data_IF_123376366617
#
_entry.id   IF_123376366617
#
_cell.length_a   1.000
_cell.length_b   1.000
_cell.length_c   1.000
_cell.angle_alpha   90.00
_cell.angle_beta   90.00
_cell.angle_gamma   90.00
#
_symmetry.space_group_name_H-M   'P 1'
#
loop_
_entity.id
_entity.type
_entity.pdbx_description
1 polymer ?
#
# COMPACT_ATOMS: atom_id res chain seq x y z
N UNK A 1 3.03 11.78 11.15
CA UNK A 1 3.03 11.47 9.63
C UNK A 1 2.37 11.67 8.56
N UNK A 2 2.74 12.81 7.87
CA UNK A 2 2.01 13.17 6.57
C UNK A 2 2.43 11.70 5.34
N UNK A 3 1.34 11.24 5.62
CA UNK A 3 1.11 10.09 4.59
C UNK A 3 1.13 10.90 3.40
N UNK A 4 2.11 11.22 2.38
CA UNK A 4 2.04 12.32 1.40
C UNK A 4 0.93 11.26 0.07
N UNK A 5 1.51 10.07 0.18
CA UNK A 5 0.56 9.24 -0.89
C UNK A 5 0.04 7.95 -0.64
N UNK A 6 -0.43 7.91 0.37
CA UNK A 6 -1.15 6.40 1.06
C UNK A 6 -0.35 5.37 1.01
N UNK A 7 0.88 5.04 0.74
CA UNK A 7 1.66 4.17 0.54
C UNK A 7 2.85 3.72 1.39
N UNK A 8 2.99 3.24 1.84
CA UNK A 8 4.00 2.56 2.96
C UNK A 8 4.68 1.56 2.50
N UNK A 9 5.87 0.92 3.18
CA UNK A 9 7.13 0.11 2.87
C UNK A 9 7.25 -0.23 4.34
N UNK A 10 7.43 -1.79 4.51
CA UNK A 10 7.62 -2.52 5.84
C UNK A 10 8.31 -3.58 5.62
N UNK A 11 9.71 -3.79 6.53
CA UNK A 11 10.33 -4.37 6.92
C UNK A 11 9.69 -6.05 6.99
N UNK A 12 10.66 -6.98 7.20
CA UNK A 12 10.08 -8.28 8.00
C UNK A 12 9.81 -7.83 9.61
N UNK A 13 10.21 -7.36 10.40
CA UNK A 13 9.85 -6.90 11.29
C UNK A 13 8.80 -5.99 11.87
N UNK A 14 7.77 -5.61 10.60
CA UNK A 14 7.19 -4.29 10.91
C UNK A 14 7.65 -3.14 10.88
N UNK A 15 8.82 -2.84 10.99
CA UNK A 15 9.24 -1.56 10.76
C UNK A 15 9.09 -0.60 9.28
N UNK A 16 8.19 0.52 9.25
CA UNK A 16 8.50 1.51 8.62
C UNK A 16 9.36 2.09 7.94
N UNK A 17 10.02 1.35 6.62
CA UNK A 17 10.89 1.74 5.21
C UNK A 17 10.79 3.27 4.96
N UNK A 18 11.18 4.35 5.34
CA UNK A 18 10.74 5.91 4.77
C UNK A 18 10.97 5.84 3.04
N UNK A 19 10.32 6.55 2.46
CA UNK A 19 10.20 7.03 1.31
C UNK A 19 10.95 8.15 0.94
N UNK A 20 11.79 9.06 0.24
CA UNK A 20 11.68 10.08 -0.19
C UNK A 20 10.67 10.87 0.04
N UNK A 21 10.99 12.85 0.25
CA UNK A 21 9.97 13.55 0.56
C UNK A 21 9.49 13.89 -0.62
N UNK A 22 10.17 13.83 -1.96
CA UNK A 22 10.17 14.09 -3.34
C UNK A 22 9.94 13.25 -4.33
N UNK A 23 8.73 12.65 -4.55
CA UNK A 23 9.23 11.86 -5.68
C UNK A 23 9.84 12.42 -7.30
N UNK A 24 9.99 11.45 -8.36
CA UNK A 24 10.65 11.77 -9.63
C UNK A 24 9.56 11.02 -10.47
N UNK A 25 10.25 11.88 -12.01
CA UNK A 25 9.72 10.95 -13.09
C UNK A 25 8.12 11.55 -12.95
N UNK A 26 7.23 12.18 -12.02
CA UNK A 26 6.25 12.79 -12.07
C UNK A 26 5.48 12.86 -13.54
N UNK A 27 4.68 12.08 -14.04
CA UNK A 27 3.41 12.39 -15.02
C UNK A 27 2.08 11.98 -15.02
N UNK A 28 1.40 12.34 -15.78
CA UNK A 28 0.14 11.84 -16.60
C UNK A 28 -0.26 11.45 -17.53
N UNK A 29 -0.92 10.60 -17.99
CA UNK A 29 -2.03 10.60 -19.04
C UNK A 29 -3.43 10.51 -19.44
N UNK A 30 -3.97 11.33 -19.81
CA UNK A 30 -5.71 10.65 -20.05
C UNK A 30 -5.73 9.34 -21.22
N UNK A 31 -6.12 8.31 -20.81
CA UNK A 31 -6.49 7.17 -21.49
C UNK A 31 -7.49 6.87 -21.33
N UNK A 32 -8.79 6.33 -21.95
CA UNK A 32 -9.89 5.76 -22.38
C UNK A 32 -11.14 6.21 -20.90
N UNK A 33 -11.06 7.81 -20.86
CA UNK A 33 -11.36 8.68 -19.98
C UNK A 33 -11.12 8.05 -18.65
N UNK A 34 -9.73 8.35 -18.11
CA UNK A 34 -9.40 7.63 -17.18
C UNK A 34 -7.69 8.62 -17.20
N UNK A 35 -7.82 9.46 -16.05
CA UNK A 35 -6.05 10.07 -15.67
C UNK A 35 -5.61 8.63 -15.19
N UNK A 36 -3.76 8.93 -15.83
CA UNK A 36 -3.28 7.36 -15.24
C UNK A 36 -1.83 8.35 -14.88
N UNK A 37 -1.90 8.05 -13.54
CA UNK A 37 -0.40 8.40 -12.89
C UNK A 37 0.80 7.84 -12.90
N UNK A 38 2.26 8.09 -12.97
CA UNK A 38 3.44 7.74 -13.22
C UNK A 38 4.20 8.23 -12.27
N UNK A 39 4.34 7.92 -10.93
CA UNK A 39 5.37 8.22 -10.20
C UNK A 39 6.40 6.99 -9.63
N UNK A 40 7.55 7.73 -9.21
CA UNK A 40 8.29 7.15 -9.01
C UNK A 40 9.01 7.37 -7.53
N UNK A 41 9.12 6.52 -6.84
CA UNK A 41 9.49 6.96 -5.38
C UNK A 41 10.09 6.08 -5.15
N UNK A 42 11.80 6.94 -4.34
CA UNK A 42 12.87 6.64 -3.84
C UNK A 42 13.18 6.33 -2.51
N UNK A 43 13.47 5.42 -2.05
CA UNK A 43 13.64 5.07 -0.53
C UNK A 43 14.78 5.86 0.11
N UNK A 44 14.27 6.48 0.85
CA UNK A 44 14.67 8.01 1.87
C UNK A 44 16.37 7.76 2.20
N UNK A 45 16.77 5.97 2.25
CA UNK A 45 17.89 5.38 2.76
C UNK A 45 18.02 4.23 1.86
N UNK A 46 19.30 3.82 1.09
CA UNK A 46 19.20 1.87 1.03
C UNK A 46 18.50 1.46 2.20
N UNK A 47 17.99 0.42 1.60
CA UNK A 47 17.81 -0.73 2.12
C UNK A 47 18.17 -2.36 1.30
N UNK A 48 18.65 -2.89 1.97
CA UNK A 48 19.27 -4.42 1.55
C UNK A 48 17.85 -4.95 1.73
N UNK A 49 17.88 -5.87 0.53
CA UNK A 49 16.70 -6.74 0.26
C UNK A 49 16.77 -8.12 0.20
N UNK A 50 18.13 -8.79 0.37
CA UNK A 50 18.75 -10.14 0.21
C UNK A 50 18.26 -10.48 1.48
N UNK A 51 17.77 -11.83 1.03
CA UNK A 51 17.33 -12.93 1.90
C UNK A 51 16.16 -12.24 2.75
N UNK A 52 15.44 -10.93 2.38
CA UNK A 52 14.37 -10.22 3.28
C UNK A 52 12.91 -10.55 2.40
N UNK A 53 12.32 -10.52 3.40
CA UNK A 53 10.57 -10.39 2.82
C UNK A 53 9.94 -8.57 3.06
N UNK A 54 10.11 -8.03 2.02
CA UNK A 54 9.06 -6.59 2.35
C UNK A 54 7.78 -6.31 1.79
N UNK A 55 6.80 -5.67 2.42
CA UNK A 55 5.53 -5.82 2.22
C UNK A 55 5.43 -4.15 1.67
N UNK A 56 4.49 -3.85 0.81
CA UNK A 56 4.62 -2.46 -0.05
C UNK A 56 2.43 -2.81 0.43
N UNK A 57 2.70 -1.61 1.04
CA UNK A 57 0.99 -0.93 1.09
C UNK A 57 0.91 0.03 0.40
N UNK A 58 -0.47 0.36 -0.15
CA UNK A 58 -1.43 1.47 -0.66
C UNK A 58 -2.39 1.50 -0.53
N UNK A 59 -3.28 2.66 0.75
CA UNK A 59 -4.41 2.33 0.95
C UNK A 59 -4.57 3.92 1.46
N UNK A 60 -6.14 4.31 2.02
CA UNK A 60 -6.06 5.69 2.88
C UNK A 60 -6.77 5.23 4.15
N UNK A 61 -6.53 5.33 5.55
CA UNK A 61 -7.07 5.00 6.82
C UNK A 61 -8.46 4.77 7.04
N UNK A 62 -9.12 5.56 6.29
CA UNK A 62 -11.01 5.17 6.83
C UNK A 62 -11.59 4.39 5.91
N UNK A 63 -10.57 3.47 5.25
CA UNK A 63 -11.51 2.14 4.10
C UNK A 63 -12.30 2.96 3.36
N UNK A 64 -13.05 4.27 3.15
CA UNK A 64 -13.98 4.83 2.73
C UNK A 64 -13.43 5.08 1.14
N UNK A 65 -11.72 5.14 0.51
CA UNK A 65 -11.06 4.99 -0.49
C UNK A 65 -10.45 3.69 -0.39
N UNK A 66 -11.01 2.51 -1.65
CA UNK A 66 -10.04 1.40 -1.99
C UNK A 66 -9.23 1.99 -2.84
N UNK A 67 -7.63 1.46 -2.84
CA UNK A 67 -6.79 1.61 -3.79
C UNK A 67 -6.05 0.40 -4.00
N UNK A 68 -6.53 -0.25 -4.85
CA UNK A 68 -6.57 -1.43 -5.94
C UNK A 68 -5.56 -1.82 -6.86
N UNK A 69 -4.84 -3.10 -6.79
CA UNK A 69 -4.44 -3.70 -8.17
C UNK A 69 -5.56 -4.06 -8.80
N UNK A 70 -5.55 -3.89 -10.19
CA UNK A 70 -7.20 -4.70 -10.42
C UNK A 70 -6.44 -6.34 -10.97
N UNK A 71 -5.22 -6.28 -11.26
CA UNK A 71 -4.69 -7.64 -11.56
C UNK A 71 -3.22 -7.99 -10.96
N UNK A 72 -3.13 -9.25 -10.65
CA UNK A 72 -1.68 -9.81 -9.92
C UNK A 72 -0.42 -9.05 -11.00
N UNK A 73 -0.71 -9.47 -12.53
CA UNK A 73 0.19 -8.66 -13.24
C UNK A 73 0.54 -7.12 -12.99
N UNK A 74 -0.62 -6.47 -12.72
CA UNK A 74 -0.13 -4.97 -12.60
C UNK A 74 0.74 -4.85 -11.12
N UNK A 75 1.26 -5.70 -10.95
CA UNK A 75 2.64 -5.53 -9.95
C UNK A 75 4.15 -6.34 -10.74
N UNK A 76 5.28 -5.90 -10.43
CA UNK A 76 6.44 -6.63 -11.11
C UNK A 76 7.05 -5.83 -10.24
N UNK A 77 8.64 -6.24 -10.87
CA UNK A 77 9.80 -6.15 -10.20
C UNK A 77 11.14 -6.00 -11.59
N UNK A 78 11.65 -5.49 -11.25
CA UNK A 78 12.90 -4.80 -12.85
C UNK A 78 14.59 -6.10 -12.65
N UNK A 79 14.14 -6.10 -11.08
CA UNK A 79 15.14 -6.98 -10.66
C UNK A 79 14.63 -8.40 -10.61
N UNK A 80 15.44 -9.41 -11.30
CA UNK A 80 15.44 -10.86 -11.90
C UNK A 80 15.88 -11.80 -10.45
N UNK A 81 16.39 -11.46 -9.48
CA UNK A 81 16.43 -11.76 -8.15
C UNK A 81 15.18 -11.78 -7.44
N UNK A 82 14.51 -10.75 -7.80
CA UNK A 82 13.19 -10.54 -6.64
C UNK A 82 11.89 -11.18 -7.20
N UNK A 83 10.99 -11.31 -6.24
CA UNK A 83 9.63 -11.94 -6.91
C UNK A 83 8.88 -10.76 -6.29
N UNK A 84 7.73 -10.25 -6.96
CA UNK A 84 6.99 -9.49 -6.63
C UNK A 84 5.11 -10.65 -6.41
N UNK A 85 4.90 -10.39 -5.37
CA UNK A 85 3.00 -11.03 -5.33
C UNK A 85 2.07 -10.09 -4.85
N UNK A 86 1.08 -10.21 -5.44
CA UNK A 86 0.11 -9.31 -5.06
C UNK A 86 -0.48 -10.49 -3.89
N UNK A 87 -0.55 -10.02 -2.76
CA UNK A 87 -1.53 -10.66 -1.89
C UNK A 87 -3.04 -10.47 -0.95
N UNK A 88 -4.05 -10.87 -1.51
CA UNK A 88 -4.96 -10.32 -1.31
C UNK A 88 -5.38 -10.04 0.08
N UNK A 89 -6.65 -9.18 0.86
CA UNK A 89 -6.88 -9.15 2.06
C UNK A 89 -7.25 -9.66 2.81
N UNK A 90 -7.20 -10.11 3.96
CA UNK A 90 -8.15 -11.25 4.54
C UNK A 90 -9.04 -11.00 5.95
N UNK A 91 -9.79 -10.25 5.39
CA UNK A 91 -10.76 -9.16 6.03
C UNK A 91 -12.46 -10.36 6.66
N UNK A 92 -11.84 -10.52 8.04
CA UNK A 92 -13.00 -11.55 8.40
C UNK A 92 -14.68 -10.69 8.28
N UNK A 93 -15.97 -11.18 8.76
CA UNK A 93 -17.51 -11.10 8.51
C UNK A 93 -17.43 -10.12 9.78
N UNK A 94 -16.92 -10.60 10.94
CA UNK A 94 -16.86 -8.88 11.96
C UNK A 94 -17.01 -7.68 11.92
N UNK A 95 -15.44 -7.89 11.11
CA UNK A 95 -14.66 -6.18 11.11
C UNK A 95 -15.68 -5.56 8.93
N UNK A 96 -16.20 -6.80 8.37
CA UNK A 96 -16.82 -5.99 7.31
C UNK A 96 -18.22 -5.61 7.71
N UNK A 97 -18.80 -6.48 8.87
CA UNK A 97 -19.78 -5.74 9.28
C UNK A 97 -19.79 -4.46 10.09
N UNK A 98 -18.64 -4.59 10.97
CA UNK A 98 -18.01 -3.26 11.44
C UNK A 98 -17.93 -2.21 10.51
N UNK A 99 -17.24 -2.40 9.45
CA UNK A 99 -17.31 -1.39 8.19
C UNK A 99 -18.40 -0.79 7.83
N UNK A 100 -19.36 -1.96 7.42
CA UNK A 100 -20.56 -1.87 6.94
C UNK A 100 -21.61 -0.88 7.23
N UNK A 101 -21.28 -0.60 8.95
CA UNK A 101 -22.21 0.11 9.98
C UNK A 101 -21.72 1.60 10.46
N UNK A 102 -20.52 1.80 9.58
CA UNK A 102 -20.24 3.54 9.70
C UNK A 102 -20.63 4.11 8.91
N UNK A 103 -21.03 5.46 9.38
CA UNK A 103 -21.40 6.28 9.00
C UNK A 103 -20.24 7.20 8.98
N UNK A 104 -20.00 7.99 7.74
CA UNK A 104 -18.85 9.03 7.73
C UNK A 104 -18.42 9.57 8.51
N UNK A 105 -19.52 9.92 9.19
CA UNK A 105 -19.58 11.13 10.30
C UNK A 105 -18.93 10.41 11.43
N UNK A 106 -19.33 9.84 11.75
CA UNK A 106 -18.43 8.76 13.32
C UNK A 106 -16.76 8.81 12.97
N UNK A 107 -16.39 9.26 14.05
CA UNK A 107 -14.79 8.41 14.28
C UNK A 107 -14.60 7.37 14.53
N UNK A 108 -13.56 6.41 13.87
CA UNK A 108 -13.80 5.28 14.35
C UNK A 108 -13.04 4.69 15.37
N UNK A 109 -13.56 3.71 15.61
CA UNK A 109 -12.92 2.76 17.15
C UNK A 109 -11.49 2.33 16.35
N UNK A 110 -11.12 2.28 15.83
CA UNK A 110 -9.63 1.69 15.18
C UNK A 110 -8.69 3.01 14.94
N UNK A 111 -7.10 2.71 14.96
CA UNK A 111 -6.10 3.79 14.85
C UNK A 111 -6.39 4.22 13.48
N UNK A 112 -6.14 5.45 13.49
CA UNK A 112 -5.86 6.00 11.55
C UNK A 112 -4.19 6.19 11.18
N UNK A 113 -3.41 5.33 12.20
CA UNK A 113 -2.66 5.22 12.00
C UNK A 113 -2.25 3.43 11.52
N UNK A 114 -1.24 3.48 10.18
CA UNK A 114 -0.02 2.50 10.24
C UNK A 114 -0.94 1.29 10.00
N UNK A 115 -0.63 0.65 9.71
CA UNK A 115 -1.15 -1.49 9.43
C UNK A 115 -2.35 -1.68 9.98
N UNK A 116 -2.74 -1.04 11.66
CA UNK A 116 -3.40 -1.24 12.44
C UNK A 116 -5.19 -0.40 11.97
N UNK A 117 -4.78 0.31 10.69
CA UNK A 117 -5.74 1.37 10.27
C UNK A 117 -6.75 0.76 9.69
N UNK A 118 -7.95 0.67 9.80
CA UNK A 118 -9.44 0.14 9.13
C UNK A 118 -9.02 -0.50 7.87
N UNK A 119 -8.89 0.73 7.04
CA UNK A 119 -8.52 1.42 5.55
C UNK A 119 -7.38 -0.31 5.17
N UNK A 120 -6.55 -0.21 6.02
CA UNK A 120 -4.80 -1.23 6.08
C UNK A 120 -5.27 -2.59 6.01
N UNK A 121 -6.40 -3.13 6.58
CA UNK A 121 -6.91 -4.18 7.46
C UNK A 121 -7.46 -4.50 5.71
N UNK A 122 -8.46 -3.73 4.74
CA UNK A 122 -8.88 -3.86 3.41
C UNK A 122 -7.63 -4.15 2.44
N UNK A 123 -6.62 -3.42 2.48
CA UNK A 123 -6.08 -3.06 1.32
C UNK A 123 -5.23 -4.29 1.07
N UNK A 124 -4.91 -4.50 -0.21
CA UNK A 124 -4.27 -5.77 -1.13
C UNK A 124 -2.27 -5.08 -0.30
N UNK A 125 -1.97 -6.38 -0.39
CA UNK A 125 -0.71 -5.94 -0.45
C UNK A 125 0.32 -6.63 -1.40
N UNK A 126 1.74 -5.81 -1.49
CA UNK A 126 2.81 -6.28 -2.73
C UNK A 126 3.80 -6.90 -1.36
N UNK A 127 3.73 -8.10 -1.88
CA UNK A 127 4.99 -9.02 -0.89
C UNK A 127 6.66 -8.76 -1.85
N UNK A 128 6.97 -8.41 -1.76
CA UNK A 128 8.25 -8.23 -2.42
C UNK A 128 9.66 -9.40 -1.58
N UNK A 129 10.38 -10.47 -2.07
CA UNK A 129 11.05 -11.43 -1.49
C UNK A 129 12.21 -11.56 -2.45
N UNK A 130 13.49 -11.11 -2.14
CA UNK A 130 14.99 -11.46 -3.19
C UNK A 130 15.74 -12.31 -2.71
N UNK A 131 16.33 -13.12 -3.72
CA UNK A 131 17.31 -14.25 -3.07
C UNK A 131 18.98 -13.90 -2.74
#
# INVERSE_FOLDING_TARGET
MQNHYFSTLYDSQNQPIKFTTKPTATRFEIKNNRVIFYITFHLAKPHELKQSKVRFYTYEPSYYIAMEYNRPADVNTSNASCKATLVQPQVDSKLRLYASGLDKNQSLDMPENGDYSLGAQFAQKVEIICD
#
